data_IF_622272040623
#
_entry.id   IF_622272040623
#
_cell.length_a   1.000
_cell.length_b   1.000
_cell.length_c   1.000
_cell.angle_alpha   90.00
_cell.angle_beta   90.00
_cell.angle_gamma   90.00
#
_symmetry.space_group_name_H-M   'P 1'
#
loop_
_entity.id
_entity.type
_entity.pdbx_description
1 polymer ?
#
# COMPACT_ATOMS: atom_id res chain seq x y z
N UNK A 1 -28.47 -2.57 20.39
CA UNK A 1 -26.77 -2.73 19.99
C UNK A 1 -26.58 -3.30 18.95
N UNK A 2 -27.52 -4.84 18.70
CA UNK A 2 -27.27 -5.78 17.64
C UNK A 2 -28.43 -4.84 16.43
N UNK A 3 -29.43 -4.48 16.68
CA UNK A 3 -30.31 -3.86 15.58
C UNK A 3 -29.84 -2.85 14.84
N UNK A 4 -28.90 -1.79 15.69
CA UNK A 4 -28.06 -0.47 14.98
C UNK A 4 -26.96 -1.01 13.79
N UNK A 5 -26.27 -2.44 14.65
CA UNK A 5 -24.94 -2.51 13.93
C UNK A 5 -25.51 -3.02 12.52
N UNK A 6 -27.06 -3.77 12.58
CA UNK A 6 -27.34 -4.25 11.30
C UNK A 6 -27.73 -3.47 10.64
N UNK A 7 -28.70 -2.29 11.04
CA UNK A 7 -29.02 -1.17 10.19
C UNK A 7 -27.99 -0.56 9.33
N UNK A 8 -26.70 0.07 10.20
CA UNK A 8 -25.26 0.31 9.87
C UNK A 8 -24.79 -0.24 8.72
N UNK A 9 -24.57 -1.88 9.21
CA UNK A 9 -24.23 -2.21 7.82
C UNK A 9 -24.74 -1.96 6.71
N UNK A 10 -26.44 -2.56 6.96
CA UNK A 10 -26.80 -2.36 5.71
C UNK A 10 -27.23 -1.33 4.94
N UNK A 11 -26.74 0.40 5.52
CA UNK A 11 -26.47 1.28 5.03
C UNK A 11 -25.18 1.24 4.01
N UNK A 12 -24.20 0.67 4.80
CA UNK A 12 -22.79 0.80 4.31
C UNK A 12 -22.87 -0.62 3.25
N UNK A 13 -23.38 -1.49 2.81
CA UNK A 13 -23.87 -2.73 1.59
C UNK A 13 -24.51 -1.56 0.62
N UNK A 14 -25.26 -0.86 1.06
CA UNK A 14 -26.18 -0.10 0.01
C UNK A 14 -25.00 1.12 -0.86
N UNK A 15 -24.55 1.55 0.10
CA UNK A 15 -23.49 2.59 -0.55
C UNK A 15 -22.37 1.88 -1.34
N UNK A 16 -21.91 0.75 -1.31
CA UNK A 16 -20.67 -0.25 -1.72
C UNK A 16 -21.48 -0.27 -2.92
N UNK A 17 -22.74 -1.17 -3.14
CA UNK A 17 -23.15 -1.57 -4.25
C UNK A 17 -23.45 -0.27 -5.24
N UNK A 18 -23.62 0.44 -4.94
CA UNK A 18 -23.90 1.97 -5.53
C UNK A 18 -22.54 2.44 -6.61
N UNK A 19 -21.42 2.28 -5.28
CA UNK A 19 -19.85 2.71 -5.54
C UNK A 19 -19.78 1.70 -6.87
N UNK A 20 -19.88 0.29 -6.27
CA UNK A 20 -19.49 -0.97 -7.69
C UNK A 20 -20.21 -0.64 -9.20
N UNK A 21 -21.63 -0.05 -8.74
CA UNK A 21 -22.26 0.11 -9.66
C UNK A 21 -21.73 1.15 -11.01
N UNK A 22 -21.45 2.26 -10.12
CA UNK A 22 -20.86 3.34 -10.46
C UNK A 22 -19.45 3.46 -11.00
N UNK A 23 -18.66 2.43 -10.53
CA UNK A 23 -17.04 1.85 -10.95
C UNK A 23 -17.27 0.83 -12.14
N UNK A 24 -17.90 0.25 -12.35
CA UNK A 24 -18.57 -0.84 -13.29
C UNK A 24 -18.80 -0.16 -14.23
N UNK A 25 -19.55 1.15 -14.52
CA UNK A 25 -19.84 1.55 -15.67
C UNK A 25 -18.75 2.00 -16.50
N UNK A 26 -18.25 3.12 -15.25
CA UNK A 26 -16.53 4.16 -15.93
C UNK A 26 -15.76 2.73 -16.27
N UNK A 27 -15.66 1.56 -16.11
CA UNK A 27 -14.11 0.79 -16.40
C UNK A 27 -15.54 0.24 -17.81
N UNK A 28 -16.27 0.02 -17.98
CA UNK A 28 -16.94 -0.35 -19.36
C UNK A 28 -17.21 0.78 -20.33
N UNK A 29 -17.22 2.31 -19.64
CA UNK A 29 -17.07 3.25 -20.24
C UNK A 29 -15.95 3.19 -20.94
N UNK A 30 -14.41 3.29 -20.06
CA UNK A 30 -13.14 3.14 -20.59
C UNK A 30 -12.65 2.04 -21.25
N UNK A 31 -13.40 0.83 -21.19
CA UNK A 31 -12.89 -0.31 -22.20
C UNK A 31 -13.56 0.14 -23.49
N UNK A 32 -14.45 0.41 -23.81
CA UNK A 32 -14.46 1.02 -25.49
C UNK A 32 -13.97 2.05 -25.55
N UNK A 33 -14.05 2.99 -24.64
CA UNK A 33 -12.56 3.70 -25.45
C UNK A 33 -11.41 3.35 -25.99
N UNK A 34 -11.12 2.64 -25.00
CA UNK A 34 -10.17 2.05 -25.55
C UNK A 34 -10.06 1.32 -27.00
N UNK A 35 -10.71 0.34 -26.47
CA UNK A 35 -10.89 -0.75 -27.85
C UNK A 35 -11.48 0.38 -29.26
N UNK A 36 -12.11 1.92 -28.98
CA UNK A 36 -11.93 2.81 -29.73
C UNK A 36 -10.78 3.06 -30.46
N UNK A 37 -9.61 3.44 -29.84
CA UNK A 37 -8.47 3.77 -29.78
C UNK A 37 -7.63 2.87 -30.37
N UNK A 38 -7.41 1.80 -30.07
CA UNK A 38 -6.99 0.33 -30.38
C UNK A 38 -7.22 0.44 -32.30
N UNK A 39 -8.93 0.57 -32.50
CA UNK A 39 -9.07 0.04 -33.79
C UNK A 39 -8.25 0.97 -34.26
N UNK A 40 -8.51 2.50 -34.07
CA UNK A 40 -8.07 3.62 -35.19
C UNK A 40 -6.33 3.38 -35.09
N UNK A 41 -5.93 3.20 -34.10
CA UNK A 41 -4.23 3.09 -34.48
C UNK A 41 -3.84 2.01 -35.52
N UNK A 42 -4.56 0.72 -35.41
CA UNK A 42 -4.64 0.09 -36.45
C UNK A 42 -4.97 -0.13 -37.77
N UNK A 43 -6.17 0.60 -37.55
CA UNK A 43 -6.65 1.38 -39.28
C UNK A 43 -5.52 2.09 -39.80
N UNK A 44 -4.26 3.24 -39.16
CA UNK A 44 -3.74 4.03 -39.51
C UNK A 44 -2.26 3.18 -39.41
N UNK A 45 -1.71 2.37 -38.71
CA UNK A 45 -0.82 1.14 -39.21
C UNK A 45 -0.91 0.66 -40.43
N UNK A 46 -2.14 0.18 -40.85
CA UNK A 46 -2.77 0.01 -42.46
C UNK A 46 -2.47 0.63 -43.28
N UNK A 47 -2.50 2.01 -42.89
CA UNK A 47 -3.08 2.83 -44.02
C UNK A 47 -1.12 3.09 -44.02
N UNK A 48 -0.28 3.24 -43.46
CA UNK A 48 1.18 4.00 -43.69
C UNK A 48 1.68 2.59 -44.12
N UNK A 49 0.87 1.26 -43.83
CA UNK A 49 1.81 0.11 -44.59
C UNK A 49 1.73 0.19 -45.68
N UNK A 50 0.48 0.18 -46.01
CA UNK A 50 0.16 0.61 -47.74
C UNK A 50 0.12 1.92 -48.33
N UNK A 51 0.90 3.04 -47.94
CA UNK A 51 1.66 4.05 -48.64
C UNK A 51 3.02 3.50 -48.51
N UNK A 52 3.59 2.60 -48.22
CA UNK A 52 5.12 2.45 -48.25
C UNK A 52 5.53 1.30 -49.11
N UNK A 53 3.99 0.77 -49.54
CA UNK A 53 4.09 -0.37 -50.35
C UNK A 53 3.71 0.65 -52.02
N UNK A 54 3.07 1.75 -51.67
CA UNK A 54 2.49 2.07 -53.03
C UNK A 54 3.71 3.28 -53.67
N UNK A 55 4.77 3.75 -53.11
CA UNK A 55 5.84 4.73 -52.70
C UNK A 55 6.03 5.26 -54.62
N UNK A 56 5.38 4.87 -55.57
CA UNK A 56 5.15 5.25 -56.89
C UNK A 56 4.47 6.43 -57.35
N UNK A 57 2.97 6.18 -56.22
CA UNK A 57 1.74 6.58 -56.84
C UNK A 57 1.22 8.01 -56.12
N UNK A 58 2.06 7.99 -54.99
CA UNK A 58 1.65 9.11 -53.64
C UNK A 58 1.93 10.57 -53.54
N UNK A 59 1.08 11.48 -53.15
CA UNK A 59 1.71 13.06 -53.35
C UNK A 59 2.38 13.15 -52.24
N UNK A 60 3.51 14.30 -51.85
CA UNK A 60 4.40 14.12 -50.76
C UNK A 60 3.38 15.12 -49.86
N UNK A 61 2.33 15.80 -49.61
CA UNK A 61 1.66 16.08 -49.43
C UNK A 61 0.61 15.59 -48.65
N UNK A 62 0.09 14.39 -48.88
CA UNK A 62 -0.84 13.50 -48.57
C UNK A 62 0.52 12.47 -47.45
N UNK A 63 1.43 12.03 -47.64
CA UNK A 63 2.53 11.73 -46.66
C UNK A 63 2.69 12.63 -45.47
N UNK A 64 2.87 13.84 -45.66
CA UNK A 64 2.56 14.72 -44.62
C UNK A 64 1.59 14.94 -43.91
N UNK A 65 0.24 14.92 -44.42
CA UNK A 65 -1.03 14.97 -43.48
C UNK A 65 -1.16 13.57 -43.16
N UNK A 66 -0.67 12.31 -43.46
CA UNK A 66 -0.81 11.15 -42.74
C UNK A 66 -0.01 11.08 -41.31
N UNK A 67 1.26 11.89 -41.37
CA UNK A 67 1.85 11.48 -40.32
C UNK A 67 1.26 12.92 -39.22
N UNK A 68 0.85 14.03 -39.88
CA UNK A 68 0.31 15.41 -39.08
C UNK A 68 -0.91 14.43 -38.00
N UNK A 69 -1.60 13.59 -39.00
CA UNK A 69 -2.56 13.18 -38.20
C UNK A 69 -2.39 11.93 -37.23
N UNK A 70 -1.09 10.96 -37.42
CA UNK A 70 -0.24 10.21 -35.91
C UNK A 70 0.01 10.19 -35.14
N UNK A 71 0.88 11.65 -35.55
CA UNK A 71 1.54 12.26 -34.45
C UNK A 71 0.22 12.89 -33.02
N UNK A 72 -0.73 13.66 -33.74
CA UNK A 72 -2.14 13.83 -33.07
C UNK A 72 -2.25 12.65 -31.98
N UNK A 73 -2.00 11.29 -32.45
CA UNK A 73 -2.38 10.44 -31.79
C UNK A 73 -1.96 9.31 -31.14
N UNK A 74 -0.56 9.61 -31.38
CA UNK A 74 0.57 9.14 -30.46
C UNK A 74 0.19 9.79 -28.96
N UNK A 75 0.45 11.16 -29.47
CA UNK A 75 0.01 11.94 -27.86
C UNK A 75 -1.15 11.71 -26.85
N UNK A 76 -2.07 10.52 -27.22
CA UNK A 76 -3.24 10.47 -26.56
C UNK A 76 -2.83 9.16 -25.71
N UNK A 77 -1.70 9.36 -24.58
CA UNK A 77 -1.98 8.58 -23.41
C UNK A 77 -3.40 8.05 -22.85
N UNK A 78 -3.69 7.06 -22.91
CA UNK A 78 -5.52 6.71 -22.20
C UNK A 78 -5.05 7.10 -20.69
N UNK A 79 -5.40 7.75 -20.15
CA UNK A 79 -5.63 8.13 -18.91
C UNK A 79 -6.44 6.75 -18.28
N UNK A 80 -5.50 6.17 -17.32
CA UNK A 80 -5.51 5.19 -16.26
C UNK A 80 -7.09 5.40 -15.83
N UNK A 81 -7.93 4.76 -16.15
CA UNK A 81 -9.74 4.90 -15.04
C UNK A 81 -9.39 4.42 -13.32
N UNK A 82 -8.60 5.39 -12.86
CA UNK A 82 -8.64 4.83 -11.21
C UNK A 82 -9.91 4.78 -10.62
N UNK A 83 -10.68 3.23 -10.55
CA UNK A 83 -12.30 3.26 -9.63
C UNK A 83 -11.62 3.68 -8.09
N UNK A 84 -11.74 4.48 -7.25
CA UNK A 84 -12.08 4.64 -6.00
C UNK A 84 -12.49 4.18 -5.12
N UNK A 85 -11.59 3.44 -4.83
CA UNK A 85 -12.74 2.68 -3.13
C UNK A 85 -13.16 3.95 -2.35
N UNK A 86 -14.09 3.87 -1.80
CA UNK A 86 -15.06 4.85 -0.87
C UNK A 86 -14.45 3.89 0.32
N UNK A 87 -13.06 4.84 0.92
CA UNK A 87 -12.85 4.58 2.40
C UNK A 87 -14.88 4.29 3.33
N UNK A 88 -14.79 3.39 3.64
CA UNK A 88 -16.16 2.51 4.23
C UNK A 88 -15.84 3.35 5.61
N UNK A 89 -16.38 4.39 6.45
CA UNK A 89 -16.21 4.81 7.85
C UNK A 89 -16.57 4.02 8.59
N UNK A 90 -16.49 3.75 9.71
CA UNK A 90 -17.04 2.86 10.54
C UNK A 90 -16.72 3.16 11.65
N UNK A 91 -17.89 3.86 12.37
CA UNK A 91 -18.28 4.62 13.66
C UNK A 91 -17.38 3.36 14.69
N UNK A 92 -17.05 3.92 15.45
CA UNK A 92 -16.24 3.63 16.80
C UNK A 92 -15.19 2.53 16.25
N UNK A 93 -15.03 2.37 15.00
CA UNK A 93 -13.87 1.30 14.58
C UNK A 93 -12.35 1.81 15.41
N UNK A 94 -11.99 2.88 15.77
CA UNK A 94 -10.51 3.07 16.45
C UNK A 94 -10.86 2.32 17.97
N UNK A 95 -11.61 3.08 18.50
CA UNK A 95 -12.08 2.33 19.84
C UNK A 95 -12.31 1.20 20.02
N UNK A 96 -13.17 0.36 18.99
CA UNK A 96 -12.94 -0.90 18.99
C UNK A 96 -11.66 -2.32 18.79
N UNK A 97 -11.25 -1.39 18.04
CA UNK A 97 -9.38 -1.76 17.20
C UNK A 97 -8.56 -1.64 18.83
N UNK A 98 -8.52 -1.23 19.93
CA UNK A 98 -7.82 -0.32 20.82
C UNK A 98 -8.10 -1.58 21.47
N UNK A 99 -8.99 -2.22 21.59
CA UNK A 99 -9.41 -3.00 22.55
C UNK A 99 -8.18 -4.33 22.86
N UNK A 100 -7.93 -4.61 21.22
CA UNK A 100 -6.48 -5.58 21.17
C UNK A 100 -5.00 -4.56 20.99
N UNK A 101 -5.16 -3.72 21.47
CA UNK A 101 -3.72 -2.75 21.34
C UNK A 101 -2.89 -3.87 22.52
N UNK A 102 -1.61 -4.01 21.48
CA UNK A 102 -0.43 -4.40 21.83
C UNK A 102 0.63 -3.09 21.82
N UNK A 103 1.51 -3.26 22.76
CA UNK A 103 2.85 -2.10 22.93
C UNK A 103 3.89 -2.87 22.27
N UNK A 104 4.06 -2.44 20.95
CA UNK A 104 5.00 -2.55 19.77
C UNK A 104 6.15 -1.86 20.48
N UNK A 105 7.14 -2.49 20.26
CA UNK A 105 9.01 -1.93 20.41
C UNK A 105 9.85 -2.62 18.94
N UNK A 106 10.64 -1.60 18.65
CA UNK A 106 11.53 -2.26 17.42
C UNK A 106 12.84 -2.96 18.00
N UNK A 107 13.12 -3.88 17.63
CA UNK A 107 14.32 -4.90 17.68
C UNK A 107 15.70 -4.17 17.19
N UNK A 108 16.37 -3.71 17.77
CA UNK A 108 17.69 -3.34 17.40
C UNK A 108 18.56 -4.41 16.33
N UNK A 109 18.59 -5.63 17.11
CA UNK A 109 19.27 -6.82 16.61
C UNK A 109 18.73 -6.92 15.53
N UNK A 110 17.40 -7.09 15.02
CA UNK A 110 17.43 -7.02 13.48
C UNK A 110 17.65 -5.58 12.27
N UNK A 111 17.53 -4.78 13.00
CA UNK A 111 17.70 -3.46 11.90
C UNK A 111 18.88 -3.09 10.70
N UNK A 112 18.63 -2.94 10.30
CA UNK A 112 19.43 -2.90 8.94
C UNK A 112 20.85 -1.52 9.64
N UNK A 113 21.76 -1.64 9.01
CA UNK A 113 23.09 -1.04 10.05
C UNK A 113 22.78 0.79 9.44
N UNK A 114 21.88 1.03 8.52
CA UNK A 114 21.05 2.37 7.83
C UNK A 114 20.39 2.99 9.12
N UNK A 115 19.40 2.10 9.69
CA UNK A 115 18.59 2.50 10.03
C UNK A 115 18.74 3.08 11.61
N UNK A 116 18.35 4.35 12.16
CA UNK A 116 18.86 4.73 13.29
C UNK A 116 17.41 4.96 14.00
N UNK A 117 17.60 3.79 15.47
CA UNK A 117 16.56 4.23 16.63
C UNK A 117 16.42 5.28 17.69
N UNK A 118 15.13 5.09 18.12
CA UNK A 118 14.99 5.96 19.10
C UNK A 118 15.38 5.14 20.43
N UNK A 119 15.22 5.97 21.48
CA UNK A 119 15.66 5.62 22.66
C UNK A 119 15.04 4.64 22.92
N UNK A 120 13.44 5.27 23.43
CA UNK A 120 12.50 4.30 23.49
C UNK A 120 12.17 3.04 22.46
N UNK A 121 12.65 2.81 21.66
CA UNK A 121 12.41 1.74 20.68
C UNK A 121 11.17 1.87 19.51
N UNK A 122 10.67 3.10 19.81
CA UNK A 122 9.38 3.51 19.33
C UNK A 122 9.36 3.73 17.68
N UNK A 123 10.59 4.34 17.46
CA UNK A 123 10.54 5.52 16.09
C UNK A 123 11.64 4.99 15.56
N UNK A 124 12.02 5.08 14.01
CA UNK A 124 12.97 4.79 13.11
C UNK A 124 12.66 5.39 12.37
N UNK A 125 13.85 5.85 11.77
CA UNK A 125 14.70 6.62 10.53
C UNK A 125 15.71 6.20 9.22
N UNK A 126 15.97 6.63 8.75
CA UNK A 126 17.23 6.57 7.55
C UNK A 126 18.26 7.40 7.91
N UNK A 127 19.26 6.88 8.31
CA UNK A 127 20.45 7.54 9.44
C UNK A 127 21.22 8.23 7.96
N UNK A 128 21.43 7.76 7.05
CA UNK A 128 22.00 8.22 5.89
C UNK A 128 23.15 7.60 5.66
N UNK A 129 24.17 6.58 7.02
CA UNK A 129 25.11 6.65 6.59
C UNK A 129 25.22 5.56 7.53
N UNK A 130 25.91 4.75 7.41
CA UNK A 130 26.43 3.10 8.25
C UNK A 130 26.52 3.16 9.14
N UNK A 131 26.21 2.81 10.15
CA UNK A 131 26.46 2.48 11.75
C UNK A 131 27.63 1.53 11.83
N UNK A 132 28.17 1.66 12.64
CA UNK A 132 28.87 0.67 13.19
C UNK A 132 28.74 -0.65 14.01
N UNK A 133 27.42 -1.21 14.38
CA UNK A 133 27.14 -2.43 14.15
C UNK A 133 27.81 -3.68 13.91
N UNK A 134 27.78 -4.53 15.08
CA UNK A 134 28.37 -5.85 14.45
C UNK A 134 26.86 -6.82 13.57
N UNK A 135 27.59 -7.26 12.80
CA UNK A 135 26.83 -8.33 12.17
C UNK A 135 26.13 -9.82 12.66
N UNK A 136 24.76 -9.50 12.60
CA UNK A 136 24.16 -10.76 13.15
C UNK A 136 23.34 -11.40 11.73
N UNK A 137 22.79 -12.98 12.33
CA UNK A 137 21.72 -13.39 11.45
C UNK A 137 20.58 -12.55 11.19
N UNK A 138 20.06 -11.95 12.16
CA UNK A 138 18.97 -11.64 12.27
C UNK A 138 18.87 -10.17 11.77
N UNK A 139 19.68 -9.59 11.57
CA UNK A 139 20.16 -8.67 10.85
C UNK A 139 19.57 -8.27 9.44
N UNK A 140 18.67 -7.44 9.02
CA UNK A 140 18.49 -7.10 7.41
C UNK A 140 19.77 -6.29 6.87
N UNK A 141 20.12 -6.95 5.73
CA UNK A 141 21.54 -6.26 5.55
C UNK A 141 21.42 -5.40 4.23
N UNK A 142 20.23 -5.66 3.39
CA UNK A 142 20.05 -4.55 1.78
C UNK A 142 18.93 -3.93 2.29
N UNK A 143 17.57 -4.72 2.46
CA UNK A 143 16.76 -3.18 2.95
C UNK A 143 16.73 -2.40 3.98
N UNK A 144 16.13 -1.25 3.68
CA UNK A 144 16.36 -0.30 5.20
C UNK A 144 15.10 -0.75 6.32
N UNK A 145 14.79 -1.82 6.62
CA UNK A 145 14.13 -2.61 7.38
C UNK A 145 14.95 -3.07 8.78
N UNK A 146 13.39 -3.12 9.42
CA UNK A 146 13.69 -3.15 11.30
C UNK A 146 12.06 -4.27 11.43
N UNK A 147 12.53 -5.37 12.77
CA UNK A 147 11.14 -5.66 12.92
C UNK A 147 11.08 -5.31 14.51
N UNK A 148 9.45 -5.38 15.07
CA UNK A 148 9.15 -5.13 16.39
C UNK A 148 9.65 -6.37 16.75
N UNK A 149 9.88 -6.29 17.99
CA UNK A 149 10.48 -7.16 19.16
C UNK A 149 9.66 -8.54 19.52
N UNK A 150 8.04 -7.89 19.22
CA UNK A 150 7.39 -8.57 19.48
C UNK A 150 6.72 -9.91 18.20
N UNK A 151 6.54 -11.07 19.20
CA UNK A 151 6.18 -12.82 18.10
C UNK A 151 4.82 -13.09 18.33
N UNK A 152 4.22 -12.89 17.38
CA UNK A 152 2.45 -13.76 17.23
C UNK A 152 2.50 -15.39 16.93
N UNK A 153 1.73 -15.76 18.06
CA UNK A 153 1.49 -17.11 17.07
C UNK A 153 -0.07 -17.67 17.51
N UNK A 154 -0.95 -16.84 18.46
CA UNK A 154 -2.43 -16.64 18.78
C UNK A 154 -2.65 -15.23 18.99
N UNK A 155 -4.24 -15.13 19.28
CA UNK A 155 -4.69 -14.20 19.11
C UNK A 155 -4.74 -13.00 18.59
N UNK A 156 -5.61 -11.52 19.22
CA UNK A 156 -5.96 -10.60 18.52
C UNK A 156 -5.15 -9.19 18.43
N UNK A 157 -4.34 -8.94 17.75
CA UNK A 157 -3.05 -7.51 18.15
C UNK A 157 -3.75 -6.19 17.09
N UNK A 158 -3.53 -5.67 17.66
CA UNK A 158 -3.68 -4.62 17.23
C UNK A 158 -2.69 -2.68 17.23
N UNK A 159 -2.06 -2.09 16.42
CA UNK A 159 -0.98 -1.02 16.78
C UNK A 159 -1.40 0.20 15.84
N UNK A 160 -0.87 0.82 16.24
CA UNK A 160 -0.42 2.22 15.63
C UNK A 160 0.34 3.02 15.05
N UNK A 161 0.85 3.04 13.89
CA UNK A 161 2.00 4.15 13.12
C UNK A 161 1.93 5.18 12.85
N UNK A 162 2.52 6.16 13.16
CA UNK A 162 2.21 7.03 12.45
C UNK A 162 3.64 7.34 11.49
N UNK A 163 2.88 7.84 10.19
CA UNK A 163 4.33 7.40 8.95
C UNK A 163 4.01 8.92 9.06
N UNK A 164 3.40 10.40 8.73
CA UNK A 164 3.43 11.54 8.88
C UNK A 164 3.33 11.90 7.25
N UNK A 165 4.04 12.76 7.17
CA UNK A 165 4.31 13.50 5.57
C UNK A 165 5.31 12.51 4.75
N UNK A 166 5.49 11.46 5.13
CA UNK A 166 6.40 10.29 4.64
C UNK A 166 6.45 10.47 2.92
N UNK A 167 7.25 10.34 1.98
CA UNK A 167 6.74 10.12 0.51
C UNK A 167 7.17 8.74 0.43
N UNK A 168 7.87 8.14 1.40
CA UNK A 168 8.07 6.62 0.79
C UNK A 168 7.92 5.41 2.51
N UNK A 169 6.77 4.27 2.63
CA UNK A 169 6.96 3.89 3.88
C UNK A 169 6.88 2.58 3.62
N UNK A 170 7.08 1.27 4.24
CA UNK A 170 6.05 -0.16 4.34
C UNK A 170 6.16 -0.07 6.17
N UNK A 171 5.09 -1.02 6.09
CA UNK A 171 4.42 -1.20 7.57
C UNK A 171 3.39 -2.33 7.36
N UNK A 172 4.09 -3.25 8.02
CA UNK A 172 3.33 -4.76 8.03
C UNK A 172 3.37 -5.92 9.09
N UNK A 173 3.23 -6.76 8.77
CA UNK A 173 3.65 -8.47 9.58
C UNK A 173 4.08 -9.06 8.49
N UNK A 174 5.38 -9.92 8.50
CA UNK A 174 6.23 -11.04 8.47
C UNK A 174 6.08 -12.24 9.06
N UNK A 175 6.07 -13.23 8.71
CA UNK A 175 6.92 -14.27 8.94
C UNK A 175 7.99 -14.18 9.65
N UNK A 176 8.24 -15.01 11.03
CA UNK A 176 9.25 -15.05 11.92
C UNK A 176 10.65 -15.23 11.02
N UNK A 177 10.15 -16.32 10.33
CA UNK A 177 11.43 -17.25 9.23
C UNK A 177 11.88 -16.04 7.93
N UNK A 178 11.31 -14.79 7.76
CA UNK A 178 11.62 -14.33 6.65
C UNK A 178 12.58 -13.92 6.45
N UNK A 179 13.49 -13.99 4.96
CA UNK A 179 14.87 -13.93 4.42
C UNK A 179 15.12 -12.84 5.21
N UNK A 180 16.27 -12.57 5.95
CA UNK A 180 16.69 -11.52 6.39
C UNK A 180 18.11 -10.60 5.44
N UNK A 181 18.24 -11.99 4.88
CA UNK A 181 20.12 -11.88 4.00
C UNK A 181 19.37 -11.54 2.18
N UNK A 182 20.40 -10.70 1.85
CA UNK A 182 20.27 -10.11 -0.11
C UNK A 182 18.80 -9.56 0.03
N UNK A 183 18.62 -9.58 -1.43
CA UNK A 183 17.47 -8.80 -2.28
C UNK A 183 16.75 -10.18 -2.76
N UNK A 184 16.63 -11.36 -2.25
CA UNK A 184 15.54 -12.58 -3.21
C UNK A 184 14.55 -11.72 -2.96
N UNK A 185 13.15 -11.69 -4.03
CA UNK A 185 11.87 -11.79 -4.29
C UNK A 185 11.48 -12.39 -2.58
N UNK A 186 10.45 -12.06 -1.74
CA UNK A 186 9.94 -12.78 -0.64
C UNK A 186 8.88 -13.49 -1.57
N UNK A 187 8.70 -15.24 -0.71
CA UNK A 187 7.85 -15.74 -1.70
C UNK A 187 6.34 -15.30 -0.84
N UNK A 188 5.38 -15.45 -1.44
CA UNK A 188 3.92 -15.17 -1.56
C UNK A 188 3.25 -15.71 -0.20
N UNK A 189 2.85 -14.88 0.75
CA UNK A 189 2.58 -15.36 2.20
C UNK A 189 3.60 -15.13 3.13
N UNK A 190 4.77 -14.41 2.89
CA UNK A 190 5.86 -14.57 4.07
C UNK A 190 5.80 -12.86 4.04
N UNK A 191 5.23 -12.23 3.82
CA UNK A 191 4.85 -10.91 3.92
C UNK A 191 3.62 -10.32 3.85
N UNK A 192 3.24 -9.87 4.55
CA UNK A 192 1.57 -8.96 4.62
C UNK A 192 2.08 -7.24 4.55
N UNK A 193 2.31 -6.57 3.73
CA UNK A 193 2.66 -4.82 4.33
C UNK A 193 1.44 -4.33 3.06
N UNK A 194 1.52 -2.95 3.71
CA UNK A 194 1.18 -1.89 2.85
C UNK A 194 2.02 -1.04 3.18
N UNK A 195 2.24 -0.41 1.67
CA UNK A 195 3.51 0.47 1.22
C UNK A 195 2.57 2.11 0.34
N UNK A 196 3.06 2.91 1.32
CA UNK A 196 2.80 4.41 1.06
C UNK A 196 4.18 4.57 -0.02
N UNK A 197 3.46 5.15 -0.92
CA UNK A 197 4.51 5.94 -2.10
C UNK A 197 3.81 7.46 -2.37
N UNK A 198 4.58 8.34 -2.69
CA UNK A 198 4.21 9.70 -3.30
C UNK A 198 5.39 9.94 -4.10
N UNK A 199 4.58 10.30 -5.34
CA UNK A 199 5.88 10.63 -6.82
C UNK A 199 4.94 11.81 -7.19
N UNK A 200 5.77 12.81 -7.42
CA UNK A 200 5.25 14.52 -7.54
C UNK A 200 4.11 14.29 -6.62
N UNK A 201 2.89 14.86 -7.53
CA UNK A 201 1.38 14.79 -6.46
C UNK A 201 0.16 13.51 -6.48
N UNK A 202 0.90 12.70 -6.95
CA UNK A 202 0.13 11.16 -7.08
C UNK A 202 0.71 10.79 -5.61
N UNK A 203 -0.24 10.23 -5.12
CA UNK A 203 -0.46 9.39 -4.03
C UNK A 203 -1.19 8.09 -4.02
N UNK A 204 -0.07 6.66 -4.38
CA UNK A 204 -0.44 5.61 -4.11
C UNK A 204 -0.29 4.55 -2.68
N UNK A 205 -1.49 3.47 -2.52
CA UNK A 205 -1.01 2.87 -1.81
C UNK A 205 -0.64 1.26 -2.20
N UNK A 206 0.26 0.56 -1.91
CA UNK A 206 0.55 -0.84 -2.33
C UNK A 206 0.36 -1.61 -0.99
N UNK A 207 -0.18 -3.08 -1.82
CA UNK A 207 0.49 -4.38 -0.77
C UNK A 207 0.57 -5.07 -1.53
N UNK A 208 1.56 -6.39 -0.26
CA UNK A 208 2.30 -6.98 -0.92
C UNK A 208 1.42 -8.28 -0.64
N UNK A 209 1.91 -9.43 -1.46
CA UNK A 209 1.30 -10.84 -1.71
C UNK A 209 -0.32 -10.82 -1.72
N UNK A 210 -0.84 -10.77 -3.12
CA UNK A 210 -0.30 -10.24 -4.03
C UNK A 210 0.37 -8.87 -4.46
N UNK A 211 1.83 -8.75 -5.51
CA UNK A 211 1.76 -6.78 -5.06
C UNK A 211 0.15 -6.36 -6.09
N UNK A 212 -0.37 -4.96 -5.38
CA UNK A 212 -1.19 -4.76 -6.10
C UNK A 212 -1.66 -3.13 -5.58
N UNK A 213 -1.19 -2.36 -6.51
CA UNK A 213 -1.34 -0.87 -5.91
C UNK A 213 -2.63 -0.67 -6.16
N UNK A 214 -3.37 1.09 -5.61
CA UNK A 214 -4.33 1.84 -5.98
C UNK A 214 -3.82 3.38 -6.11
N UNK A 215 -4.50 3.97 -6.69
CA UNK A 215 -4.28 5.70 -6.34
C UNK A 215 -5.26 6.26 -5.86
N UNK A 216 -4.83 6.75 -4.37
CA UNK A 216 -5.70 7.42 -3.11
C UNK A 216 -5.61 8.74 -3.22
N UNK A 217 -6.51 9.74 -3.36
CA UNK A 217 -6.70 10.95 -3.14
C UNK A 217 -5.66 11.94 -2.00
N UNK A 218 -5.91 11.40 -0.57
CA UNK A 218 -5.32 11.88 0.44
C UNK A 218 -4.44 10.67 1.06
N UNK A 219 -3.16 11.42 1.18
CA UNK A 219 -2.28 11.08 2.01
C UNK A 219 -2.50 10.24 3.40
N UNK A 220 -2.25 9.36 3.32
CA UNK A 220 -2.54 8.34 4.82
C UNK A 220 -1.13 8.59 5.74
N UNK A 221 -1.67 9.23 6.86
CA UNK A 221 -0.61 10.13 8.22
C UNK A 221 -0.20 8.81 9.13
N UNK A 222 -1.03 8.46 9.27
CA UNK A 222 -1.48 7.26 10.30
C UNK A 222 -2.19 6.18 10.02
N UNK A 223 -1.12 5.10 10.11
CA UNK A 223 -1.76 3.24 9.72
C UNK A 223 -2.13 2.71 10.95
N UNK A 224 -3.23 2.13 11.17
CA UNK A 224 -3.66 1.12 11.90
C UNK A 224 -3.42 -0.61 11.43
N UNK A 225 -2.36 -1.78 11.93
CA UNK A 225 -2.03 -2.61 11.77
C UNK A 225 -3.09 -3.56 12.76
N UNK A 226 -3.72 -4.71 12.37
CA UNK A 226 -4.63 -5.45 13.07
C UNK A 226 -4.49 -6.97 12.42
N UNK A 227 -4.34 -7.93 13.33
CA UNK A 227 -4.10 -9.26 13.26
C UNK A 227 -4.92 -9.83 13.99
N UNK A 228 -5.32 -10.32 13.09
CA UNK A 228 -6.47 -12.05 14.03
C UNK A 228 -5.70 -12.92 13.92
N UNK A 229 -4.81 -13.98 14.08
CA UNK A 229 -4.23 -15.18 13.83
C UNK A 229 -5.07 -16.17 13.68
N UNK A 230 -6.22 -16.49 14.52
CA UNK A 230 -6.92 -17.75 14.87
C UNK A 230 -7.88 -17.68 13.26
N UNK A 231 -8.38 -16.56 13.22
CA UNK A 231 -9.02 -16.45 11.85
C UNK A 231 -8.12 -16.07 10.13
N UNK A 232 -6.54 -15.95 10.64
CA UNK A 232 -5.96 -15.47 9.53
C UNK A 232 -6.13 -14.22 8.77
N UNK A 233 -6.76 -13.34 9.66
CA UNK A 233 -6.76 -12.07 9.42
C UNK A 233 -6.09 -11.06 9.31
N UNK A 234 -5.75 -10.22 8.26
CA UNK A 234 -4.78 -8.91 8.28
C UNK A 234 -5.49 -8.07 7.71
N UNK A 235 -5.52 -6.82 8.42
CA UNK A 235 -6.07 -5.41 7.87
C UNK A 235 -5.48 -4.37 8.41
N UNK A 236 -5.21 -3.46 7.40
CA UNK A 236 -4.59 -1.75 7.64
C UNK A 236 -5.68 -0.81 7.64
N UNK A 237 -6.26 0.21 8.54
CA UNK A 237 -6.53 1.45 8.78
C UNK A 237 -5.94 2.32 8.30
N UNK A 238 -6.86 3.59 8.34
CA UNK A 238 -6.64 5.00 7.96
C UNK A 238 -6.98 5.24 9.51
N UNK A 239 -6.43 5.78 10.30
CA UNK A 239 -6.83 5.61 11.90
C UNK A 239 -7.29 7.58 11.77
N UNK A 240 -6.80 7.86 10.81
CA UNK A 240 -7.83 9.83 11.30
C UNK A 240 -8.77 9.32 10.82
N UNK A 241 -9.12 8.89 9.23
CA UNK A 241 -10.55 9.16 8.59
C UNK A 241 -11.32 7.49 9.27
N UNK A 242 -10.79 6.72 10.33
CA UNK A 242 -11.49 6.05 10.62
C UNK A 242 -11.98 5.04 9.53
N UNK A 243 -10.78 4.33 8.71
CA UNK A 243 -11.64 3.54 7.58
C UNK A 243 -10.93 2.52 7.47
N UNK A 244 -10.94 1.39 6.65
CA UNK A 244 -10.43 0.33 5.99
C UNK A 244 -9.49 1.01 4.67
N UNK A 245 -8.12 0.85 5.07
CA UNK A 245 -7.26 0.41 4.20
C UNK A 245 -7.77 -0.16 2.83
N UNK A 246 -7.02 -1.93 3.59
CA UNK A 246 -7.26 -3.05 2.78
C UNK A 246 -7.55 -3.97 3.41
N UNK A 247 -8.18 -5.39 3.36
CA UNK A 247 -7.88 -6.27 4.21
C UNK A 247 -7.48 -7.76 3.35
N UNK A 248 -6.38 -8.51 3.55
CA UNK A 248 -6.26 -10.14 3.23
C UNK A 248 -7.37 -10.66 3.06
N UNK A 249 -7.15 -11.40 2.06
CA UNK A 249 -8.03 -12.24 2.09
C UNK A 249 -7.45 -13.58 3.90
N UNK A 250 -8.06 -14.59 4.20
CA UNK A 250 -7.94 -14.71 5.30
C UNK A 250 -6.90 -16.23 5.05
N UNK A 251 -5.61 -16.67 5.66
CA UNK A 251 -4.78 -17.14 5.46
C UNK A 251 -4.64 -18.14 6.52
N UNK A 252 -4.34 -19.27 6.88
CA UNK A 252 -4.01 -20.14 7.78
C UNK A 252 -2.43 -19.88 8.55
N UNK A 253 -2.15 -19.32 9.35
CA UNK A 253 -0.92 -19.15 9.76
C UNK A 253 -0.39 -20.56 10.48
N UNK A 254 1.08 -20.68 10.57
CA UNK A 254 1.29 -22.25 11.10
C UNK A 254 2.51 -21.57 11.87
N UNK A 255 3.26 -20.40 11.78
CA UNK A 255 4.58 -19.98 12.65
C UNK A 255 4.61 -18.80 13.41
N UNK A 256 5.23 -18.00 13.72
CA UNK A 256 5.27 -16.99 14.45
C UNK A 256 5.64 -15.25 13.64
N UNK A 257 4.79 -14.62 14.11
CA UNK A 257 4.37 -13.28 13.22
C UNK A 257 5.06 -12.18 13.98
N UNK A 258 5.62 -11.15 13.09
CA UNK A 258 6.41 -10.29 13.64
C UNK A 258 5.74 -9.14 12.75
N UNK A 259 5.95 -7.40 13.70
CA UNK A 259 5.21 -6.55 12.55
C UNK A 259 6.98 -6.49 11.89
N UNK A 260 6.56 -5.68 10.98
CA UNK A 260 7.85 -5.03 10.11
C UNK A 260 7.89 -3.53 9.34
N UNK A 261 8.61 -3.06 9.65
CA UNK A 261 8.62 -1.61 9.49
C UNK A 261 9.83 -1.72 8.61
N UNK A 262 9.51 -0.46 7.80
CA UNK A 262 10.64 -0.01 6.98
C UNK A 262 10.43 1.56 6.31
N UNK A 263 10.93 2.56 7.26
CA UNK A 263 10.93 3.89 6.26
C UNK A 263 11.54 4.23 5.40
N UNK A 264 12.18 3.55 4.03
CA UNK A 264 11.87 3.27 2.93
C UNK A 264 13.08 4.27 2.76
N UNK A 265 13.93 4.80 1.95
CA UNK A 265 15.00 5.39 1.13
C UNK A 265 14.74 6.86 1.22
N UNK A 266 15.73 7.36 1.78
CA UNK A 266 15.33 8.96 1.15
C UNK A 266 15.56 9.53 -0.27
N UNK A 267 14.28 10.16 -0.50
CA UNK A 267 14.59 10.96 -2.36
C UNK A 267 14.93 12.42 -2.57
N UNK A 268 15.98 12.66 -2.73
CA UNK A 268 16.25 13.69 -2.68
C UNK A 268 16.26 14.68 -1.88
N UNK A 269 16.47 14.44 -0.93
CA UNK A 269 16.26 15.28 0.96
C UNK A 269 15.03 14.92 1.65
N UNK A 270 13.93 14.32 0.62
CA UNK A 270 12.53 14.18 0.86
C UNK A 270 12.80 12.92 1.37
N UNK A 271 11.72 12.20 2.32
CA UNK A 271 11.58 10.79 3.32
C UNK A 271 11.99 11.19 4.61
N UNK A 272 12.70 12.63 4.91
CA UNK A 272 13.62 12.44 6.12
C UNK A 272 13.07 12.06 7.14
N UNK A 273 11.59 12.27 7.55
CA UNK A 273 11.16 11.49 8.26
C UNK A 273 11.15 10.17 9.60
N UNK A 274 11.13 9.80 10.68
CA UNK A 274 10.61 8.75 11.13
C UNK A 274 9.06 7.99 10.88
N UNK A 275 9.39 6.89 11.22
CA UNK A 275 8.26 5.91 11.24
C UNK A 275 7.93 5.95 12.95
N UNK A 276 7.01 6.20 13.65
CA UNK A 276 7.08 5.98 15.13
C UNK A 276 5.71 5.34 15.27
N UNK A 277 5.95 4.29 15.95
CA UNK A 277 4.88 3.50 16.70
C UNK A 277 4.38 4.28 17.95
N UNK A 278 2.77 4.06 18.18
CA UNK A 278 2.28 5.12 18.69
C UNK A 278 1.99 3.93 20.38
N UNK A 279 2.17 4.78 21.47
CA UNK A 279 1.77 4.45 22.60
C UNK A 279 0.16 4.39 22.49
N UNK A 280 -0.32 3.77 22.89
CA UNK A 280 -1.80 3.31 22.85
C UNK A 280 -2.07 3.00 24.73
N UNK A 281 -2.11 3.99 24.99
CA UNK A 281 -2.50 4.01 26.82
C UNK A 281 -3.47 3.07 27.04
N UNK A 282 -3.96 1.87 27.13
CA UNK A 282 -5.04 1.31 27.89
C UNK A 282 -5.21 1.68 29.00
N UNK A 283 -7.02 2.23 29.24
CA UNK A 283 -7.43 3.30 29.92
C UNK A 283 -7.28 1.75 31.07
N UNK A 284 -6.13 1.71 31.68
CA UNK A 284 -6.39 1.17 33.00
C UNK A 284 -8.05 1.41 34.06
N UNK A 285 -8.72 0.66 33.82
CA UNK A 285 -10.24 0.53 34.25
C UNK A 285 -9.75 0.67 36.01
N UNK A 286 -9.69 1.75 36.60
CA UNK A 286 -9.68 1.75 38.20
C UNK A 286 -9.86 0.53 39.20
N UNK A 287 -8.43 -0.38 39.52
CA UNK A 287 -9.14 -0.89 40.91
C UNK A 287 -10.02 -0.31 42.20
N UNK A 288 -11.36 -0.42 41.75
CA UNK A 288 -11.86 -0.08 42.93
C UNK A 288 -12.17 -0.80 44.84
N UNK A 289 -11.86 -0.38 45.24
CA UNK A 289 -11.19 -0.62 46.84
C UNK A 289 -11.11 -1.98 47.33
#
# INVERSE_FOLDING_TARGET
MHQFLKEEEQVQLQLLEKEERENLKKLRDSEIELTQQIRNLSKMIGQIESMCQNLIKESVEDIKETLKRSEALLLRCPEATTTELSLCHITGMREMLRKFSTDITLDPATANVYLVLSEDLKSVRYGGFKQQLPDNPERFDQSATVLGAQSFTCGRHYWEVEVGSKTEWEVGICKDSVSRKGNLPKPPGDLFSLIGLKIGDDYSLWVSSPLKGQHVRKPVHKVGVFLDYESGHIAFYNVIEESLIYSFPPVSFQEALRPIFSPCLPNEGTNTGPLTICSLNSHVWGRCP
#
